data_IF_418631730202
#
_entry.id   IF_418631730202
#
_cell.length_a   1.000
_cell.length_b   1.000
_cell.length_c   1.000
_cell.angle_alpha   90.00
_cell.angle_beta   90.00
_cell.angle_gamma   90.00
#
_symmetry.space_group_name_H-M   'P 1'
#
loop_
_entity.id
_entity.type
_entity.pdbx_description
1 polymer ?
#
# COMPACT_ATOMS: atom_id res chain seq x y z
N UNK A 1 14.18 10.41 -5.52
CA UNK A 1 13.48 9.81 -6.44
C UNK A 1 12.07 10.74 -6.43
N UNK A 2 11.83 11.42 -7.83
CA UNK A 2 10.24 12.07 -8.42
C UNK A 2 9.13 10.41 -8.04
N UNK A 3 8.09 11.27 -7.36
CA UNK A 3 7.03 10.33 -6.86
C UNK A 3 6.29 9.91 -8.44
N UNK A 4 6.38 10.73 -9.63
CA UNK A 4 5.98 10.34 -10.81
C UNK A 4 6.98 9.19 -11.60
N UNK A 5 8.38 9.05 -10.99
CA UNK A 5 9.23 8.34 -11.34
C UNK A 5 9.16 6.90 -10.58
N UNK A 6 8.47 6.93 -9.45
CA UNK A 6 8.45 5.79 -8.64
C UNK A 6 6.97 5.97 -7.64
N UNK A 7 5.92 5.55 -8.14
CA UNK A 7 4.79 5.78 -7.67
C UNK A 7 4.48 4.88 -6.41
N UNK A 8 4.40 5.49 -4.96
CA UNK A 8 4.23 4.37 -3.95
C UNK A 8 5.06 3.45 -3.95
N UNK A 9 6.44 3.76 -4.00
CA UNK A 9 7.56 3.03 -3.98
C UNK A 9 7.63 1.55 -3.33
N UNK A 10 7.54 1.90 -1.73
CA UNK A 10 7.24 0.76 -0.69
C UNK A 10 6.38 -0.03 -0.82
N UNK A 11 5.14 0.33 -1.86
CA UNK A 11 4.20 -0.42 -2.14
C UNK A 11 5.01 -1.81 -3.33
N UNK A 12 5.35 -1.21 -4.13
CA UNK A 12 5.54 -1.40 -5.23
C UNK A 12 7.37 -2.23 -5.60
N UNK A 13 7.82 -1.85 -4.12
CA UNK A 13 9.33 -2.72 -3.67
C UNK A 13 8.72 -3.68 -2.88
N UNK A 14 7.93 -3.54 -1.61
CA UNK A 14 7.73 -4.77 -0.60
C UNK A 14 6.27 -5.41 -0.96
N UNK A 15 5.26 -4.20 -1.09
CA UNK A 15 3.98 -4.52 -0.62
C UNK A 15 3.37 -5.35 -1.74
N UNK A 16 3.87 -5.90 -3.09
CA UNK A 16 3.54 -6.61 -4.26
C UNK A 16 3.65 -8.08 -3.57
N UNK A 17 4.79 -8.39 -3.15
CA UNK A 17 5.31 -9.45 -2.61
C UNK A 17 3.73 -10.41 -1.75
N UNK A 18 3.64 -8.73 -0.69
CA UNK A 18 2.79 -9.54 0.29
C UNK A 18 0.91 -9.10 0.30
N UNK A 19 0.43 -8.49 -0.67
CA UNK A 19 -0.63 -8.40 -1.16
C UNK A 19 -0.57 -10.04 -2.21
N UNK A 20 0.00 -10.45 -2.97
CA UNK A 20 0.38 -11.49 -3.84
C UNK A 20 -0.12 -12.87 -2.76
N UNK A 21 1.25 -12.53 -1.30
CA UNK A 21 0.63 -13.69 -0.66
C UNK A 21 -0.55 -13.90 -0.24
N UNK A 22 -1.71 -12.82 0.08
CA UNK A 22 -2.69 -12.67 0.70
C UNK A 22 -3.77 -13.10 -0.47
N UNK A 23 -3.72 -12.96 -1.88
CA UNK A 23 -4.39 -13.12 -2.63
C UNK A 23 -4.51 -14.78 -3.14
N UNK A 24 -3.48 -15.23 -2.93
CA UNK A 24 -3.20 -16.54 -3.02
C UNK A 24 -3.78 -17.31 -1.73
N UNK A 25 -3.47 -16.57 -0.62
CA UNK A 25 -4.50 -17.24 0.77
C UNK A 25 -6.09 -16.60 0.67
N UNK A 26 -6.14 -15.84 0.24
CA UNK A 26 -7.99 -15.23 0.65
C UNK A 26 -8.81 -15.30 -0.74
N UNK A 27 -8.07 -15.51 -1.92
CA UNK A 27 -8.66 -15.79 -3.07
C UNK A 27 -8.96 -14.07 -3.47
N UNK A 28 -9.83 -13.79 -4.29
CA UNK A 28 -10.03 -12.54 -4.88
C UNK A 28 -10.11 -11.37 -4.30
N UNK A 29 -9.54 -10.37 -4.46
CA UNK A 29 -10.35 -9.15 -3.84
C UNK A 29 -11.33 -8.58 -4.44
N UNK A 30 -12.45 -7.81 -3.79
CA UNK A 30 -13.59 -7.24 -4.29
C UNK A 30 -13.08 -5.92 -4.26
N UNK A 31 -12.53 -4.86 -3.09
CA UNK A 31 -12.51 -3.51 -3.32
C UNK A 31 -10.87 -3.52 -2.41
N UNK A 32 -10.38 -2.41 -3.00
CA UNK A 32 -8.91 -2.11 -2.58
C UNK A 32 -9.48 -0.60 -2.08
N UNK A 33 -9.22 -0.13 -0.88
CA UNK A 33 -8.45 1.58 -0.68
C UNK A 33 -7.22 1.48 -0.09
N UNK A 34 -6.95 2.93 -0.75
CA UNK A 34 -5.87 3.56 -0.35
C UNK A 34 -5.84 4.79 0.53
N UNK A 35 -5.02 4.92 1.44
CA UNK A 35 -4.85 6.50 1.29
C UNK A 35 -3.25 6.79 1.94
N UNK A 36 -2.99 7.57 1.45
CA UNK A 36 -1.70 8.55 1.35
C UNK A 36 -1.41 9.39 2.94
N UNK A 37 -0.28 9.51 3.46
CA UNK A 37 -0.30 11.11 4.65
C UNK A 37 1.36 11.26 4.88
N UNK A 38 1.37 12.10 5.85
CA UNK A 38 2.89 12.38 5.91
C UNK A 38 2.59 12.10 7.76
N UNK A 39 4.10 11.18 8.48
CA UNK A 39 4.15 10.98 9.47
C UNK A 39 5.52 11.65 9.90
N UNK A 40 6.76 11.63 9.00
CA UNK A 40 7.63 11.98 9.49
C UNK A 40 7.94 13.40 8.72
N UNK A 41 8.09 13.60 7.27
CA UNK A 41 8.41 14.34 6.79
C UNK A 41 7.20 15.69 6.39
N UNK A 42 8.06 16.83 6.68
CA UNK A 42 7.02 18.26 6.83
C UNK A 42 6.12 18.22 5.44
N UNK A 43 4.77 18.84 6.00
CA UNK A 43 3.64 19.37 4.86
C UNK A 43 3.75 19.95 3.92
N UNK A 44 4.29 19.73 2.62
CA UNK A 44 3.32 18.76 1.71
C UNK A 44 3.54 17.60 1.41
N UNK A 45 5.16 17.04 1.96
CA UNK A 45 5.27 15.84 1.28
C UNK A 45 4.58 14.72 1.81
N UNK A 46 4.43 13.82 1.34
CA UNK A 46 3.69 12.68 2.45
C UNK A 46 5.01 11.10 1.85
N UNK A 47 5.12 10.47 2.83
CA UNK A 47 6.07 9.39 3.30
C UNK A 47 5.07 8.39 4.00
N UNK A 48 3.75 8.27 3.80
CA UNK A 48 3.30 7.10 4.36
C UNK A 48 1.78 6.83 3.32
N UNK A 49 1.51 5.39 3.21
CA UNK A 49 0.36 5.03 2.03
C UNK A 49 0.31 3.58 2.98
N UNK A 50 -1.22 3.48 3.37
CA UNK A 50 -2.33 2.65 4.00
C UNK A 50 -2.98 2.03 2.62
N UNK A 51 -3.11 0.77 2.93
CA UNK A 51 -3.94 0.03 1.43
C UNK A 51 -4.77 -0.93 2.56
N UNK A 52 -6.18 -1.02 2.30
CA UNK A 52 -7.10 -1.77 2.81
C UNK A 52 -7.71 -2.70 1.59
N UNK A 53 -7.55 -4.09 1.41
CA UNK A 53 -8.14 -4.76 0.39
C UNK A 53 -9.27 -5.83 1.33
N UNK A 54 -10.15 -5.29 0.78
CA UNK A 54 -11.80 -6.22 1.00
C UNK A 54 -11.79 -7.75 -0.25
N UNK A 55 -11.82 -8.23 0.49
CA UNK A 55 -11.90 -9.64 -0.07
C UNK A 55 -13.62 -10.18 -0.43
N UNK A 56 -13.85 -11.16 -1.46
CA UNK A 56 -14.67 -11.33 -1.71
C UNK A 56 -15.37 -12.15 -0.27
N UNK A 57 -14.60 -13.38 0.37
CA UNK A 57 -14.78 -13.68 1.43
C UNK A 57 -14.55 -12.50 2.52
N UNK A 58 -15.80 -12.42 3.97
CA UNK A 58 -15.66 -11.51 4.85
C UNK A 58 -14.47 -10.86 5.56
N UNK A 59 -13.38 -10.87 4.85
CA UNK A 59 -12.29 -10.62 5.44
C UNK A 59 -11.46 -9.43 4.79
N UNK A 60 -10.86 -8.76 5.49
CA UNK A 60 -9.77 -7.66 5.42
C UNK A 60 -8.76 -7.16 5.91
N UNK A 61 -7.52 -7.21 4.79
CA UNK A 61 -6.32 -7.28 5.57
C UNK A 61 -6.10 -5.89 4.96
N UNK A 62 -4.87 -4.94 6.09
CA UNK A 62 -4.67 -3.43 5.81
C UNK A 62 -3.26 -3.35 6.09
N UNK A 63 -2.82 -2.46 5.17
CA UNK A 63 -1.28 -2.55 5.44
C UNK A 63 -0.93 -0.99 5.25
N UNK A 64 0.07 -1.00 5.81
CA UNK A 64 0.86 0.88 6.01
C UNK A 64 2.70 0.51 5.30
N UNK A 65 2.67 1.12 4.38
CA UNK A 65 4.18 1.05 3.94
C UNK A 65 4.58 2.81 3.63
N UNK A 66 6.13 2.75 3.81
CA UNK A 66 6.43 3.89 3.43
C UNK A 66 6.52 4.13 2.17
N UNK A 67 6.69 5.40 1.31
CA UNK A 67 6.74 5.55 -0.28
C UNK A 67 7.92 6.60 0.13
N UNK A 68 8.69 6.79 0.66
CA UNK A 68 9.71 7.30 0.80
C UNK A 68 11.05 6.15 -0.35
N UNK A 69 11.35 6.48 -0.91
CA UNK A 69 12.47 6.32 -1.63
C UNK A 69 13.93 5.79 -1.12
N UNK A 70 14.54 4.53 -0.64
CA UNK A 70 15.72 4.68 -0.38
C UNK A 70 16.84 4.90 -1.11
#
# INVERSE_FOLDING_TARGET
MDPKTAPAGGMTALGIHLSDFFLSFLGSAKTVYAKTGSIVLEHPKKDTLSVNIRFKIMYSVTRCHDITPF
#
